data_IF_013991595305
#
_entry.id   IF_013991595305
#
_cell.length_a   1.000
_cell.length_b   1.000
_cell.length_c   1.000
_cell.angle_alpha   90.00
_cell.angle_beta   90.00
_cell.angle_gamma   90.00
#
_symmetry.space_group_name_H-M   'P 1'
#
loop_
_entity.id
_entity.type
_entity.pdbx_description
1 polymer ?
#
# COMPACT_ATOMS: atom_id res chain seq x y z
N UNK A 1 -18.73 -23.29 -18.37
CA UNK A 1 -16.78 -23.02 -19.12
C UNK A 1 -16.97 -21.59 -19.03
N UNK A 2 -16.07 -20.73 -17.74
CA UNK A 2 -16.11 -19.39 -17.20
C UNK A 2 -14.46 -19.29 -17.80
N UNK A 3 -15.03 -18.37 -18.64
CA UNK A 3 -13.06 -17.73 -19.00
C UNK A 3 -12.99 -17.05 -18.52
N UNK A 4 -12.01 -16.92 -16.95
CA UNK A 4 -11.37 -16.07 -16.53
C UNK A 4 -10.52 -15.65 -17.11
N UNK A 5 -10.59 -13.95 -17.79
CA UNK A 5 -9.84 -13.16 -18.65
C UNK A 5 -8.72 -12.87 -17.35
N UNK A 6 -7.28 -13.11 -17.14
CA UNK A 6 -6.36 -12.91 -16.15
C UNK A 6 -5.66 -11.83 -17.26
N UNK A 7 -5.81 -10.34 -17.23
CA UNK A 7 -4.98 -9.95 -18.04
C UNK A 7 -3.96 -9.48 -17.38
N UNK A 8 -2.99 -9.29 -18.40
CA UNK A 8 -1.83 -9.59 -17.76
C UNK A 8 -1.29 -7.76 -17.36
N UNK A 9 -1.97 -6.95 -17.09
CA UNK A 9 -2.00 -5.50 -16.96
C UNK A 9 -0.77 -5.55 -15.91
N UNK A 10 0.50 -5.17 -16.49
CA UNK A 10 1.88 -5.01 -15.47
C UNK A 10 1.40 -3.99 -14.78
N UNK A 11 1.33 -4.57 -13.15
CA UNK A 11 0.90 -3.82 -11.82
C UNK A 11 1.83 -2.85 -11.72
N UNK A 12 2.05 -1.69 -11.52
CA UNK A 12 3.36 -0.90 -10.39
C UNK A 12 3.32 -1.80 -9.55
N UNK A 13 4.38 -1.38 -9.26
CA UNK A 13 4.94 -2.12 -7.64
C UNK A 13 6.03 -1.71 -7.41
N UNK A 14 6.04 -0.72 -5.79
CA UNK A 14 7.05 -0.16 -5.44
C UNK A 14 6.86 -0.15 -4.39
N UNK A 15 8.19 -0.61 -3.04
CA UNK A 15 8.47 -0.41 -1.86
C UNK A 15 9.14 0.75 -1.36
N UNK A 16 8.61 1.55 -0.60
CA UNK A 16 9.11 2.90 0.30
C UNK A 16 10.29 2.15 1.58
N UNK A 17 11.07 2.38 1.31
CA UNK A 17 12.39 2.43 2.41
C UNK A 17 12.81 3.30 2.91
N UNK A 18 13.57 3.03 4.06
CA UNK A 18 13.77 4.91 4.90
C UNK A 18 14.00 3.93 6.18
N UNK A 19 14.62 4.92 7.43
CA UNK A 19 15.28 5.17 8.42
C UNK A 19 13.48 5.30 9.51
N UNK A 20 13.25 4.64 10.45
CA UNK A 20 11.99 5.13 11.26
C UNK A 20 11.76 6.75 11.51
N UNK A 21 10.37 7.15 11.02
CA UNK A 21 10.30 8.92 11.02
C UNK A 21 10.63 9.68 10.04
N UNK A 22 11.33 9.08 9.03
CA UNK A 22 11.32 9.80 7.65
C UNK A 22 11.09 9.90 6.86
N UNK A 23 9.57 10.27 7.60
CA UNK A 23 8.22 10.34 6.60
C UNK A 23 7.56 9.63 4.96
N UNK A 24 8.13 8.16 5.05
CA UNK A 24 7.52 7.59 4.11
C UNK A 24 5.93 7.30 4.01
N UNK A 25 5.68 7.31 4.79
CA UNK A 25 3.94 7.83 4.93
C UNK A 25 3.41 8.75 4.62
N UNK A 26 4.14 9.84 4.56
CA UNK A 26 3.82 11.21 4.16
C UNK A 26 3.97 11.16 2.78
N UNK A 27 5.04 10.56 2.29
CA UNK A 27 5.33 10.02 0.25
C UNK A 27 4.06 9.31 0.47
N UNK A 28 4.22 8.15 1.05
CA UNK A 28 2.91 7.36 0.34
C UNK A 28 1.45 7.45 -0.19
N UNK A 29 1.30 8.24 1.05
CA UNK A 29 -0.40 9.39 0.68
C UNK A 29 0.03 10.17 -0.22
N UNK A 30 0.93 10.91 -0.83
CA UNK A 30 1.24 11.79 -1.57
C UNK A 30 1.40 10.73 -3.10
N UNK A 31 1.44 9.93 -3.23
CA UNK A 31 1.38 8.58 -4.12
C UNK A 31 -0.01 8.38 -4.59
N UNK A 32 -0.48 7.77 -3.83
CA UNK A 32 -1.80 7.34 -3.47
C UNK A 32 -3.05 8.40 -4.51
N UNK A 33 -2.54 9.81 -3.56
CA UNK A 33 -3.41 10.22 -4.35
C UNK A 33 -3.13 10.93 -5.82
N UNK A 34 -2.03 11.38 -5.99
CA UNK A 34 -1.35 11.57 -7.60
C UNK A 34 -1.45 10.33 -8.54
N UNK A 35 -1.50 9.29 -8.26
CA UNK A 35 -1.71 8.46 -8.74
C UNK A 35 -2.53 6.70 -8.78
N UNK A 36 -3.63 7.05 -8.08
CA UNK A 36 -4.76 6.42 -7.26
C UNK A 36 -4.51 5.08 -7.27
N UNK A 37 -2.94 4.68 -6.98
CA UNK A 37 -2.28 3.50 -6.60
C UNK A 37 -2.60 3.40 -5.00
N UNK A 38 -3.15 1.72 -4.92
CA UNK A 38 -3.32 1.40 -3.36
C UNK A 38 -1.97 1.00 -2.96
N UNK A 39 -2.20 1.64 -1.75
CA UNK A 39 -1.03 1.81 -0.47
C UNK A 39 -1.49 0.20 0.51
N UNK A 40 -0.32 0.12 0.73
CA UNK A 40 -0.30 -1.43 1.63
C UNK A 40 1.33 -0.92 2.26
N UNK A 41 0.54 -0.94 3.81
CA UNK A 41 1.49 -0.89 5.13
C UNK A 41 1.37 -1.92 5.92
N UNK A 42 2.40 -2.50 6.64
CA UNK A 42 2.41 -3.06 7.47
C UNK A 42 2.20 -2.79 9.19
N UNK A 43 2.87 -1.18 9.18
CA UNK A 43 2.51 -0.51 10.33
C UNK A 43 0.76 -0.02 10.38
N UNK A 44 0.36 0.32 9.30
CA UNK A 44 -0.94 0.41 9.55
C UNK A 44 -1.77 -0.32 10.07
N UNK A 45 -2.01 -1.84 9.45
CA UNK A 45 -2.10 -2.69 9.76
C UNK A 45 -2.03 -3.17 11.37
N UNK A 46 -0.58 -3.23 11.71
CA UNK A 46 -0.27 -3.11 13.01
C UNK A 46 -1.40 -2.21 13.98
N UNK A 47 -0.82 -0.94 13.86
CA UNK A 47 -1.90 0.34 14.50
C UNK A 47 -2.87 -0.23 14.42
N UNK A 48 -4.11 -0.49 13.28
CA UNK A 48 -5.16 -1.17 13.26
C UNK A 48 -5.21 -1.97 14.35
N UNK A 49 -4.65 -2.92 14.17
CA UNK A 49 -4.93 -4.44 15.52
C UNK A 49 -4.80 -4.13 16.88
N UNK A 50 -3.80 -2.95 16.81
CA UNK A 50 -3.48 -2.55 18.24
C UNK A 50 -5.18 -1.84 18.83
N UNK A 51 -5.57 -0.90 17.48
CA UNK A 51 -6.67 0.00 17.81
C UNK A 51 -7.93 -0.80 17.98
N UNK A 52 -7.86 -1.89 17.65
CA UNK A 52 -8.92 -2.74 17.56
C UNK A 52 -8.86 -3.91 19.20
N UNK A 53 -8.02 -4.22 19.29
CA UNK A 53 -7.68 -4.56 20.94
C UNK A 53 -7.82 -6.47 20.70
N UNK A 54 -7.29 -6.29 19.29
CA UNK A 54 -7.11 -7.75 18.90
C UNK A 54 -5.98 -8.26 18.61
#
# INVERSE_FOLDING_TARGET
MVKVNVSLCSAFRAVILGAPASGKGTISSRMVKAFGVTHISAGDRLRDHVARGT
#
